data_IF_319164269916
#
_entry.id   IF_319164269916
#
_cell.length_a   1.000
_cell.length_b   1.000
_cell.length_c   1.000
_cell.angle_alpha   90.00
_cell.angle_beta   90.00
_cell.angle_gamma   90.00
#
_symmetry.space_group_name_H-M   'P 1'
#
loop_
_entity.id
_entity.type
_entity.pdbx_description
1 polymer ?
#
# COMPACT_ATOMS: atom_id res chain seq x y z
N UNK A 1 -13.79 14.17 -6.62
CA UNK A 1 -14.85 15.26 -6.94
C UNK A 1 -13.76 16.19 -7.72
N UNK A 2 -12.91 16.53 -8.88
CA UNK A 2 -12.38 17.30 -9.62
C UNK A 2 -12.66 18.96 -8.78
N UNK A 3 -13.87 19.39 -8.94
CA UNK A 3 -14.85 20.51 -8.63
C UNK A 3 -14.50 20.77 -7.00
N UNK A 4 -13.94 19.61 -5.93
CA UNK A 4 -13.74 20.04 -4.54
C UNK A 4 -12.50 20.75 -4.64
N UNK A 5 -11.72 19.67 -5.30
CA UNK A 5 -10.17 19.80 -5.33
C UNK A 5 -9.34 19.50 -3.88
N UNK A 6 -10.06 18.86 -2.95
CA UNK A 6 -9.95 18.77 -1.69
C UNK A 6 -9.88 16.69 -1.58
N UNK A 7 -10.24 16.54 -2.30
CA UNK A 7 -10.67 15.15 -1.51
C UNK A 7 -9.12 14.44 -2.24
N UNK A 8 -8.21 13.66 -1.64
CA UNK A 8 -7.73 13.10 -2.07
C UNK A 8 -7.73 11.54 -3.13
N UNK A 9 -7.05 11.03 -4.16
CA UNK A 9 -7.45 9.87 -4.43
C UNK A 9 -7.21 8.82 -3.42
N UNK A 10 -7.95 8.01 -3.37
CA UNK A 10 -7.88 6.78 -2.73
C UNK A 10 -6.44 6.17 -2.79
N UNK A 11 -5.42 6.10 -3.42
CA UNK A 11 -4.43 5.59 -3.52
C UNK A 11 -3.64 6.96 -2.61
N UNK A 12 -3.85 7.69 -2.99
CA UNK A 12 -2.72 8.82 -2.01
C UNK A 12 -3.24 8.95 -0.01
N UNK A 13 -4.53 8.31 -0.02
CA UNK A 13 -5.12 8.14 1.55
C UNK A 13 -4.09 6.68 1.56
N UNK A 14 -3.94 5.79 0.92
CA UNK A 14 -3.35 4.50 0.98
C UNK A 14 -2.01 4.75 1.44
N UNK A 15 -1.18 5.19 0.49
CA UNK A 15 0.14 5.57 0.63
C UNK A 15 0.71 6.49 1.86
N UNK A 16 -0.36 7.16 2.22
CA UNK A 16 -0.38 8.25 3.50
C UNK A 16 -0.78 7.16 4.57
N UNK A 17 -1.28 6.07 4.85
CA UNK A 17 -1.68 5.21 5.75
C UNK A 17 -0.10 4.16 5.82
N UNK A 18 0.14 3.85 5.37
CA UNK A 18 1.53 3.43 4.90
C UNK A 18 2.38 3.95 5.68
N UNK A 19 2.61 4.89 5.45
CA UNK A 19 4.26 6.31 6.06
C UNK A 19 3.51 6.56 7.72
N UNK A 20 1.88 6.78 8.09
CA UNK A 20 0.99 7.07 8.71
C UNK A 20 1.40 5.91 10.00
N UNK A 21 1.92 4.42 9.83
CA UNK A 21 1.24 3.17 10.17
C UNK A 21 3.09 3.12 10.42
N UNK A 22 3.96 3.53 9.71
CA UNK A 22 5.48 3.61 9.67
C UNK A 22 5.94 4.61 10.88
N UNK A 23 5.11 5.66 11.42
CA UNK A 23 5.82 6.93 12.25
C UNK A 23 5.07 6.32 13.40
N UNK A 24 4.28 6.66 13.34
CA UNK A 24 2.76 6.80 14.69
C UNK A 24 2.57 4.81 15.19
N UNK A 25 2.13 4.01 14.59
CA UNK A 25 2.18 2.83 15.02
C UNK A 25 0.49 2.10 15.41
N UNK A 26 -0.24 3.13 14.92
CA UNK A 26 -1.67 3.02 15.42
C UNK A 26 -2.60 1.79 14.50
N UNK A 27 -3.47 1.72 15.72
CA UNK A 27 -4.05 0.23 15.00
C UNK A 27 -5.15 0.51 13.82
N UNK A 28 -5.81 1.55 13.99
CA UNK A 28 -6.47 2.17 13.09
C UNK A 28 -5.92 2.08 11.51
N UNK A 29 -4.44 2.42 11.76
CA UNK A 29 -3.50 2.41 10.07
C UNK A 29 -3.68 1.07 9.68
N UNK A 30 -3.19 0.28 10.69
CA UNK A 30 -3.58 -1.08 10.39
C UNK A 30 -4.62 -1.69 9.67
N UNK A 31 -5.55 -1.77 10.56
CA UNK A 31 -7.03 -1.81 10.13
C UNK A 31 -7.32 -1.22 8.78
N UNK A 32 -7.65 -0.25 8.51
CA UNK A 32 -7.42 0.68 7.38
C UNK A 32 -6.35 0.03 6.12
N UNK A 33 -5.67 -0.25 5.64
CA UNK A 33 -4.58 -0.53 5.25
C UNK A 33 -4.90 -2.21 4.93
N UNK A 34 -5.29 -3.34 5.83
CA UNK A 34 -6.08 -4.52 5.11
C UNK A 34 -7.02 -4.50 4.85
N UNK A 35 -7.96 -3.32 4.50
CA UNK A 35 -9.13 -3.30 4.17
C UNK A 35 -9.14 -2.54 3.02
N UNK A 36 -7.98 -2.07 2.66
CA UNK A 36 -7.54 -1.07 1.10
C UNK A 36 -6.72 -2.15 0.27
N UNK A 37 -5.93 -3.06 0.87
CA UNK A 37 -5.40 -4.27 0.21
C UNK A 37 -6.12 -4.87 -0.79
N UNK A 38 -6.54 -5.05 -0.24
CA UNK A 38 -8.54 -6.01 -0.99
C UNK A 38 -8.87 -5.13 -1.80
N UNK A 39 -9.13 -3.90 -1.87
CA UNK A 39 -10.05 -3.13 -2.74
C UNK A 39 -9.36 -2.34 -4.12
N UNK A 40 -7.78 -1.64 -4.12
CA UNK A 40 -7.24 -1.17 -4.58
C UNK A 40 -5.93 -1.79 -5.08
N UNK A 41 -4.78 -1.80 -4.39
CA UNK A 41 -4.17 -2.49 -4.53
C UNK A 41 -3.33 -2.95 -3.46
N UNK A 42 -2.58 -4.15 -3.79
CA UNK A 42 -1.94 -4.60 -2.81
C UNK A 42 -0.79 -4.33 -1.98
N UNK A 43 -0.46 -4.10 -0.83
CA UNK A 43 -0.12 -3.56 0.12
C UNK A 43 1.78 -3.37 -0.20
N UNK A 44 2.47 -4.47 -1.08
CA UNK A 44 3.62 -4.17 -1.56
C UNK A 44 3.89 -3.30 -2.45
N UNK A 45 2.63 -3.37 -3.14
CA UNK A 45 2.83 -1.93 -4.37
C UNK A 45 2.57 -0.32 -3.33
N UNK A 46 1.59 -0.51 -2.34
CA UNK A 46 1.50 0.60 -1.47
C UNK A 46 2.78 1.11 -0.93
N UNK A 47 3.67 0.01 -0.40
CA UNK A 47 4.64 0.38 -0.03
C UNK A 47 5.66 0.53 -0.32
N UNK A 48 5.92 0.15 -1.88
CA UNK A 48 6.78 0.60 -3.31
C UNK A 48 6.66 1.94 -3.33
N UNK A 49 5.22 2.49 -3.68
CA UNK A 49 5.05 3.76 -3.63
C UNK A 49 5.09 4.78 -2.99
N UNK A 50 4.63 4.12 -1.96
CA UNK A 50 4.88 5.39 -1.14
C UNK A 50 6.44 5.96 -0.48
N UNK A 51 7.34 5.03 -0.88
CA UNK A 51 8.72 5.79 -0.53
C UNK A 51 8.64 6.93 -1.71
N UNK A 52 8.12 7.10 -2.70
CA UNK A 52 7.94 8.23 -3.38
C UNK A 52 7.86 9.58 -2.58
N UNK A 53 6.98 9.39 -1.86
CA UNK A 53 6.42 10.65 -0.76
C UNK A 53 7.79 11.02 0.33
N UNK A 54 7.99 9.93 0.68
CA UNK A 54 8.80 10.70 1.67
C UNK A 54 10.58 10.34 1.27
N UNK A 55 11.90 11.07 1.11
CA UNK A 55 13.08 10.37 0.80
C UNK A 55 13.68 9.68 1.93
N UNK A 56 12.94 9.68 2.81
CA UNK A 56 13.77 8.94 4.57
C UNK A 56 13.91 6.99 4.77
N UNK A 57 13.01 6.79 3.41
CA UNK A 57 12.18 5.71 2.89
C UNK A 57 12.64 5.14 1.79
N UNK A 58 13.44 4.03 2.41
CA UNK A 58 13.28 3.02 0.54
C UNK A 58 12.37 2.08 0.90
N UNK A 59 12.13 1.16 -0.22
CA UNK A 59 11.15 -0.12 0.37
C UNK A 59 11.07 -0.73 1.30
N UNK A 60 12.60 -1.18 1.25
CA UNK A 60 13.19 -2.26 2.78
C UNK A 60 12.65 -1.35 3.74
N UNK A 61 13.32 0.00 3.89
CA UNK A 61 13.19 0.31 5.19
C UNK A 61 12.01 0.26 5.38
N UNK A 62 11.03 0.84 4.88
CA UNK A 62 9.21 1.34 4.99
C UNK A 62 8.66 0.07 5.53
N UNK A 63 9.33 -1.27 4.44
CA UNK A 63 8.82 -2.49 4.72
C UNK A 63 8.89 -3.25 6.22
N UNK A 64 10.47 -2.64 6.99
CA UNK A 64 10.77 -3.06 7.49
C UNK A 64 10.12 -2.35 8.99
N UNK A 65 9.64 -0.96 8.61
CA UNK A 65 9.23 -0.14 9.47
C UNK A 65 7.62 -0.55 10.01
N UNK A 66 7.28 -1.34 9.09
CA UNK A 66 5.38 -1.83 9.32
C UNK A 66 5.42 -3.00 9.47
N UNK A 67 5.96 -3.64 9.48
CA UNK A 67 5.76 -5.34 9.20
C UNK A 67 5.80 -6.01 10.91
N UNK A 68 6.65 -4.68 11.52
CA UNK A 68 7.17 -5.23 12.92
C UNK A 68 5.85 -4.89 14.37
N UNK A 69 4.79 -4.40 13.43
CA UNK A 69 3.55 -4.43 14.75
C UNK A 69 2.50 -5.59 14.05
N UNK A 70 2.29 -5.70 15.28
CA UNK A 70 0.78 -7.06 15.46
C UNK A 70 0.12 -5.77 16.70
N UNK A 71 -1.20 -6.35 16.53
CA UNK A 71 -1.71 -5.50 17.81
C UNK A 71 -3.06 -6.49 17.92
N UNK A 72 -3.72 -6.56 19.20
CA UNK A 72 -4.45 -7.14 20.18
C UNK A 72 -5.44 -7.13 19.67
N UNK A 73 -6.30 -7.72 20.42
CA UNK A 73 -7.86 -8.00 19.98
C UNK A 73 -8.76 -7.04 21.11
N UNK A 74 -7.82 -6.11 22.28
CA UNK A 74 -8.27 -5.20 23.13
C UNK A 74 -8.00 -3.91 22.05
N UNK A 75 -6.91 -3.49 21.40
CA UNK A 75 -6.81 -2.53 20.56
C UNK A 75 -7.34 -2.65 19.86
N UNK A 76 -8.00 -3.25 19.32
CA UNK A 76 -8.62 -3.42 18.01
C UNK A 76 -10.23 -2.78 18.29
N UNK A 77 -10.63 -3.40 19.41
CA UNK A 77 -12.02 -3.01 19.94
C UNK A 77 -12.10 -1.83 20.41
N UNK A 78 -10.94 -1.13 20.42
CA UNK A 78 -11.41 0.41 21.51
C UNK A 78 -11.51 1.09 20.24
N UNK A 79 -11.92 1.23 18.82
CA UNK A 79 -12.10 1.54 17.45
C UNK A 79 -13.45 1.62 17.71
N UNK A 80 -14.04 2.19 16.94
CA UNK A 80 -15.46 2.86 16.39
C UNK A 80 -15.61 2.08 15.02
N UNK A 81 -16.42 1.12 15.16
CA UNK A 81 -17.16 -0.02 13.89
C UNK A 81 -18.64 0.15 13.85
N UNK A 82 -19.44 0.08 12.72
CA UNK A 82 -20.69 0.39 12.80
C UNK A 82 -21.17 -1.11 13.16
N UNK A 83 -20.24 -2.29 12.40
CA UNK A 83 -20.39 -3.35 13.11
C UNK A 83 -19.96 -4.23 14.39
N UNK A 84 -19.99 -5.26 14.25
CA UNK A 84 -18.86 -6.14 15.66
C UNK A 84 -17.62 -6.21 14.99
N UNK A 85 -16.28 -5.84 15.71
CA UNK A 85 -14.89 -5.33 15.79
C UNK A 85 -14.64 -6.91 14.98
N UNK A 86 -13.93 -6.26 13.90
CA UNK A 86 -13.00 -7.78 13.32
C UNK A 86 -12.24 -8.57 14.51
N UNK A 87 -12.13 -9.68 14.43
CA UNK A 87 -11.27 -10.63 14.64
C UNK A 87 -9.54 -10.65 14.40
N UNK A 88 -9.06 -9.47 15.61
CA UNK A 88 -7.49 -9.40 15.75
C UNK A 88 -7.02 -10.65 14.86
N UNK A 89 -6.87 -11.99 15.52
CA UNK A 89 -5.98 -13.12 14.70
C UNK A 89 -5.96 -13.18 13.07
N UNK A 90 -7.77 -13.06 13.13
CA UNK A 90 -7.98 -13.24 10.82
C UNK A 90 -6.94 -12.11 10.43
N UNK A 91 -7.05 -10.62 11.31
CA UNK A 91 -6.32 -9.76 10.33
C UNK A 91 -5.21 -9.93 10.69
N UNK A 92 -4.06 -10.47 11.57
CA UNK A 92 -3.02 -11.00 11.84
C UNK A 92 -2.54 -11.96 10.71
N UNK A 93 -3.18 -12.90 10.15
CA UNK A 93 -3.34 -13.97 9.55
C UNK A 93 -3.14 -12.91 7.99
N UNK A 94 -4.38 -12.23 7.98
CA UNK A 94 -4.26 -11.72 6.43
C UNK A 94 -2.99 -10.46 6.09
N UNK A 95 -2.64 -10.05 7.19
CA UNK A 95 -1.32 -9.53 7.60
C UNK A 95 0.08 -9.69 7.26
N UNK A 96 0.05 -10.84 7.62
CA UNK A 96 1.00 -12.23 7.27
C UNK A 96 1.37 -12.22 6.05
N UNK A 97 0.85 -12.97 5.71
CA UNK A 97 0.14 -13.36 3.96
C UNK A 97 0.46 -11.96 3.10
N UNK A 98 -0.06 -10.93 3.77
CA UNK A 98 0.54 -9.13 2.74
C UNK A 98 2.06 -9.16 2.93
N UNK A 99 2.33 -9.84 4.03
CA UNK A 99 3.86 -9.42 4.37
C UNK A 99 4.66 -9.66 3.34
N UNK A 100 4.11 -11.35 2.88
CA UNK A 100 4.80 -12.36 2.22
C UNK A 100 4.67 -12.01 0.74
N UNK A 101 3.85 -11.67 0.26
CA UNK A 101 3.19 -11.01 -0.70
C UNK A 101 4.30 -9.95 -1.15
N UNK A 102 4.10 -9.28 -0.25
CA UNK A 102 4.98 -8.28 -0.63
C UNK A 102 6.49 -8.06 -0.42
N UNK A 103 6.96 -9.36 -0.07
CA UNK A 103 8.70 -9.73 -0.43
C UNK A 103 8.67 -10.33 -1.43
N UNK A 104 7.94 -10.53 -2.13
CA UNK A 104 7.72 -11.22 -3.60
C UNK A 104 8.08 -10.53 -4.85
N UNK A 105 6.87 -9.07 -4.28
CA UNK A 105 6.73 -8.36 -5.09
C UNK A 105 8.23 -7.27 -5.22
N UNK A 106 8.53 -6.92 -3.96
CA UNK A 106 10.07 -6.42 -4.05
C UNK A 106 11.26 -7.48 -4.86
N UNK A 107 11.14 -8.83 -4.84
CA UNK A 107 12.04 -9.12 -5.87
C UNK A 107 11.89 -9.00 -7.20
N UNK A 108 10.94 -8.91 -7.44
CA UNK A 108 10.79 -8.24 -8.51
C UNK A 108 10.69 -7.21 -9.71
N UNK A 109 10.10 -6.39 -8.56
CA UNK A 109 10.34 -4.59 -9.48
C UNK A 109 11.83 -3.98 -9.82
N UNK A 110 12.11 -3.33 -10.66
CA UNK A 110 13.36 -2.80 -10.53
C UNK A 110 13.53 -1.42 -9.50
N UNK A 111 14.89 -1.46 -8.58
CA UNK A 111 14.76 -0.80 -8.00
C UNK A 111 14.86 0.73 -8.12
N UNK A 112 15.12 0.88 -9.03
CA UNK A 112 15.51 2.43 -9.62
C UNK A 112 14.06 3.02 -10.08
N UNK A 113 12.85 2.26 -9.76
CA UNK A 113 11.86 2.36 -9.99
C UNK A 113 11.06 2.19 -8.84
N UNK A 114 11.78 2.23 -7.62
CA UNK A 114 11.57 2.48 -6.44
C UNK A 114 10.53 3.85 -6.31
N UNK A 115 9.78 3.94 -5.50
CA UNK A 115 8.78 5.27 -5.35
C UNK A 115 8.00 5.90 -6.09
N UNK A 116 7.79 4.43 -7.59
CA UNK A 116 6.73 5.06 -8.63
C UNK A 116 5.21 4.25 -8.21
N UNK A 117 4.37 4.34 -9.01
CA UNK A 117 3.02 3.82 -8.62
C UNK A 117 3.26 3.04 -10.00
N UNK A 118 2.36 1.49 -9.99
CA UNK A 118 3.18 0.57 -10.72
C UNK A 118 1.26 0.16 -11.21
N UNK A 119 1.76 0.25 -12.72
CA UNK A 119 0.55 0.91 -13.34
C UNK A 119 0.08 -0.54 -14.38
N UNK A 120 -1.45 -0.88 -15.17
CA UNK A 120 -1.42 -1.75 -16.35
C UNK A 120 -0.88 -0.78 -17.25
N UNK A 121 -0.87 -1.62 -18.25
CA UNK A 121 -0.88 -0.62 -20.03
C UNK A 121 -1.79 0.22 -19.54
N UNK A 122 -3.29 0.31 -19.57
CA UNK A 122 -3.87 0.83 -19.82
C UNK A 122 -4.21 2.16 -18.91
N UNK A 123 -3.14 2.31 -18.11
CA UNK A 123 -2.82 3.42 -16.54
C UNK A 123 -4.15 2.85 -15.36
N UNK A 124 -4.33 1.57 -14.92
CA UNK A 124 -4.83 1.48 -14.05
C UNK A 124 -4.15 1.30 -13.18
N UNK A 125 -4.21 0.73 -11.36
CA UNK A 125 -3.67 0.17 -10.61
C UNK A 125 -3.53 -0.98 -11.37
N UNK A 126 -2.19 -1.50 -11.17
CA UNK A 126 -2.08 -2.95 -11.19
C UNK A 126 -2.44 -3.80 -9.75
N UNK A 127 -3.50 -4.84 -9.66
CA UNK A 127 -3.56 -5.22 -8.84
C UNK A 127 -3.75 -7.15 -9.28
N UNK A 128 -2.78 -7.45 -9.11
CA UNK A 128 -2.82 -9.03 -9.59
C UNK A 128 -1.57 -9.50 -8.37
N UNK A 129 -1.15 -10.74 -8.82
CA UNK A 129 -0.46 -11.59 -7.99
C UNK A 129 0.84 -11.55 -8.34
N UNK A 130 2.34 -11.52 -7.25
CA UNK A 130 3.69 -11.38 -7.61
C UNK A 130 3.89 -12.36 -9.01
N UNK A 131 3.01 -13.34 -9.14
CA UNK A 131 3.47 -14.25 -10.68
C UNK A 131 2.51 -13.40 -11.35
N UNK A 132 1.80 -12.45 -11.63
CA UNK A 132 1.27 -12.07 -12.91
C UNK A 132 1.64 -10.98 -12.57
N UNK A 133 2.33 -10.00 -11.92
CA UNK A 133 3.23 -9.16 -11.65
C UNK A 133 4.54 -9.55 -12.94
N UNK A 134 5.00 -10.57 -12.55
CA UNK A 134 6.01 -11.06 -13.06
C UNK A 134 5.87 -11.04 -14.61
N UNK A 135 4.89 -12.00 -15.13
CA UNK A 135 4.41 -11.85 -16.31
C UNK A 135 4.21 -10.64 -17.18
N UNK A 136 3.68 -9.70 -16.49
CA UNK A 136 3.61 -8.53 -16.79
C UNK A 136 4.69 -7.44 -17.73
N UNK A 137 5.76 -7.83 -16.21
CA UNK A 137 7.24 -6.96 -16.62
C UNK A 137 7.59 -7.64 -17.47
N UNK A 138 7.79 -9.11 -18.23
CA UNK A 138 8.61 -9.89 -19.00
C UNK A 138 7.79 -9.59 -19.98
N UNK A 139 6.30 -9.35 -20.39
CA UNK A 139 6.29 -8.74 -21.60
C UNK A 139 5.78 -6.93 -21.78
N UNK A 140 6.16 -6.32 -20.77
CA UNK A 140 6.72 -4.54 -20.81
C UNK A 140 5.43 -4.31 -20.79
N UNK A 141 4.23 -4.77 -20.25
CA UNK A 141 3.04 -4.13 -19.96
C UNK A 141 2.99 -3.42 -18.63
N UNK A 142 3.61 -3.18 -17.89
CA UNK A 142 3.68 -1.90 -16.60
C UNK A 142 4.71 -1.02 -16.90
N UNK A 143 3.53 -0.23 -16.43
CA UNK A 143 4.06 1.55 -16.27
C UNK A 143 4.59 1.82 -14.79
N UNK A 144 5.11 2.49 -14.50
CA UNK A 144 5.91 2.92 -13.28
C UNK A 144 5.39 4.43 -13.73
N UNK A 145 4.97 5.27 -12.69
CA UNK A 145 4.31 6.22 -12.89
C UNK A 145 5.04 7.12 -11.92
N UNK A 146 6.06 7.83 -11.97
CA UNK A 146 6.02 8.89 -10.42
C UNK A 146 4.95 10.26 -10.00
N UNK A 147 4.98 10.14 -8.78
CA UNK A 147 3.74 11.25 -7.78
C UNK A 147 4.54 12.66 -8.62
N UNK A 148 3.43 13.68 -8.40
CA UNK A 148 3.63 14.99 -8.56
C UNK A 148 4.95 15.37 -7.60
N UNK A 149 5.30 17.15 -8.01
CA UNK A 149 5.50 17.59 -6.74
C UNK A 149 4.96 17.59 -5.82
N UNK A 150 5.43 17.55 -4.21
CA UNK A 150 4.92 17.17 -3.21
C UNK A 150 4.60 15.86 -2.68
N UNK A 151 4.66 15.32 -3.27
CA UNK A 151 4.51 13.71 -3.30
C UNK A 151 3.28 13.29 -3.35
N UNK A 152 2.46 13.77 -3.75
CA UNK A 152 1.03 13.56 -4.23
C UNK A 152 0.98 13.08 -5.67
N UNK A 153 0.09 11.71 -5.89
CA UNK A 153 0.39 10.93 -7.06
C UNK A 153 -0.69 11.34 -8.12
N UNK A 154 -0.41 11.68 -9.23
CA UNK A 154 -1.34 11.82 -10.36
C UNK A 154 -2.94 11.06 -10.07
N UNK A 155 -3.72 11.86 -10.93
CA UNK A 155 -5.45 11.28 -10.98
C UNK A 155 -4.86 9.92 -11.86
N UNK A 156 -5.34 8.63 -11.20
CA UNK A 156 -5.70 7.39 -12.20
C UNK A 156 -6.85 7.63 -12.18
N UNK A 157 -6.84 7.52 -13.91
CA UNK A 157 -7.88 7.45 -14.67
C UNK A 157 -8.90 6.05 -14.52
#
# INVERSE_FOLDING_TARGET
DERLGLALHPFDLATNKVLAMAGRLEVRDWVDLLQTDASLQTLGLLVWAACGKDPGYNPTSLFAAIRRHHYSQEEVNMLDFEVDPPCAAELGVRWHDALQEAAAFFSLLPAERAGTCVLTESGALFNGSAQELATELEQNRIVFHKGHIRGAWPQIR
#
